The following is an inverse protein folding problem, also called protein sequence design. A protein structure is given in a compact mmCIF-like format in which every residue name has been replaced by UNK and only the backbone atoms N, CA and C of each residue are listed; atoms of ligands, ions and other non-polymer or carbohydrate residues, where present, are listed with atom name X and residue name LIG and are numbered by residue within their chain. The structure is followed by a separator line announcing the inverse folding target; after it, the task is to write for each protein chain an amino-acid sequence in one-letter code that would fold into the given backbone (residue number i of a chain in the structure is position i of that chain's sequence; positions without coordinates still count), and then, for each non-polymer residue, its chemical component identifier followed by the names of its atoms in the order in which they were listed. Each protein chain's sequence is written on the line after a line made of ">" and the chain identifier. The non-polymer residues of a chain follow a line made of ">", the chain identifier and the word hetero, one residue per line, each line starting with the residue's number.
data_IF_676735422503
#
_entry.id   IF_676735422503
#
_cell.length_a   1.000
_cell.length_b   1.000
_cell.length_c   1.000
_cell.angle_alpha   90.00
_cell.angle_beta   90.00
_cell.angle_gamma   90.00
#
_symmetry.space_group_name_H-M   'P 1'
#
loop_
_entity.id
_entity.type
_entity.pdbx_description
1 polymer ?
#
# COMPACT_ATOMS: atom_id res chain seq x y z
N UNK A 1 8.41 -1.56 -8.45
CA UNK A 1 6.94 -2.49 -7.79
C UNK A 1 6.48 -4.07 -8.07
N UNK A 2 7.36 -4.64 -9.22
CA UNK A 2 7.72 -5.99 -8.92
C UNK A 2 8.12 -6.82 -7.69
N UNK A 3 9.18 -6.15 -7.03
CA UNK A 3 9.76 -6.75 -5.83
C UNK A 3 9.06 -7.01 -4.74
N UNK A 4 8.29 -5.73 -4.83
CA UNK A 4 7.43 -5.33 -3.52
C UNK A 4 6.05 -6.41 -3.33
N UNK A 5 5.46 -6.83 -4.42
CA UNK A 5 4.43 -7.48 -4.93
C UNK A 5 4.80 -9.09 -4.75
N UNK A 6 6.04 -9.20 -5.42
CA UNK A 6 6.27 -10.83 -4.89
C UNK A 6 7.29 -11.04 -3.33
N UNK A 7 7.45 -10.00 -2.96
CA UNK A 7 7.37 -9.98 -1.41
C UNK A 7 6.12 -10.10 -0.49
N UNK A 8 5.28 -9.57 -1.05
CA UNK A 8 4.24 -9.72 -0.52
C UNK A 8 3.77 -10.89 -0.38
N UNK A 9 3.92 -11.57 -1.77
CA UNK A 9 3.18 -12.83 -2.00
C UNK A 9 3.52 -14.52 -1.17
N UNK A 10 5.06 -13.90 -1.34
CA UNK A 10 5.98 -15.09 -0.58
C UNK A 10 5.95 -14.64 1.35
N UNK A 11 5.54 -13.83 1.61
CA UNK A 11 5.32 -13.98 3.16
C UNK A 11 3.84 -13.71 3.80
N UNK A 12 3.20 -12.98 2.77
CA UNK A 12 1.39 -12.63 3.36
C UNK A 12 0.67 -12.71 1.89
N UNK A 13 0.48 -14.01 1.32
CA UNK A 13 -0.37 -13.97 0.14
C UNK A 13 -2.18 -13.95 0.39
N UNK A 14 -2.09 -13.87 1.91
CA UNK A 14 -3.51 -13.46 2.06
C UNK A 14 -4.00 -12.44 1.90
N UNK A 15 -2.89 -11.59 2.34
CA UNK A 15 -3.16 -9.77 2.31
C UNK A 15 -1.76 -9.06 1.58
N UNK A 16 -1.50 -9.29 0.18
CA UNK A 16 -0.83 -8.86 -0.51
C UNK A 16 -0.20 -7.21 -0.40
N UNK A 17 0.05 -6.61 0.55
CA UNK A 17 0.32 -5.62 0.72
C UNK A 17 1.40 -5.80 1.09
N UNK A 18 2.15 -4.85 0.24
CA UNK A 18 4.18 -5.26 0.36
C UNK A 18 4.54 -3.81 -0.09
N UNK A 19 5.69 -3.59 0.74
CA UNK A 19 6.42 -2.06 0.41
C UNK A 19 7.67 -2.31 0.28
N UNK A 20 8.16 -1.91 -0.29
CA UNK A 20 9.76 -1.12 -0.54
C UNK A 20 10.06 -0.10 0.00
N UNK A 21 10.93 0.45 0.09
CA UNK A 21 11.48 1.98 0.54
C UNK A 21 13.15 1.97 -0.36
N UNK A 22 13.01 2.85 -1.40
CA UNK A 22 14.53 2.39 -2.24
C UNK A 22 15.28 4.24 -2.21
N UNK A 23 16.47 3.91 -1.70
CA UNK A 23 17.31 5.30 -2.00
C UNK A 23 17.06 5.36 -3.80
N UNK A 24 16.86 6.13 -4.28
CA UNK A 24 16.72 6.29 -5.87
C UNK A 24 17.88 7.41 -6.38
N UNK A 25 18.65 7.73 -5.53
CA UNK A 25 19.98 8.24 -5.62
C UNK A 25 20.99 7.45 -6.59
N UNK A 26 20.89 5.70 -5.52
CA UNK A 26 21.77 4.87 -5.82
C UNK A 26 21.01 3.89 -6.75
N UNK A 27 19.88 3.79 -6.36
CA UNK A 27 19.10 2.31 -6.89
C UNK A 27 18.99 1.33 -5.83
N UNK A 28 19.28 1.62 -4.73
CA UNK A 28 19.63 0.38 -3.71
C UNK A 28 18.31 0.32 -2.77
N UNK A 29 17.49 -0.94 -2.08
CA UNK A 29 16.61 -1.03 -1.63
C UNK A 29 17.19 -0.37 -0.25
N UNK A 30 16.07 -0.19 0.45
CA UNK A 30 16.54 0.63 1.89
C UNK A 30 16.09 -0.47 2.81
N UNK A 31 14.92 -0.91 2.48
CA UNK A 31 13.92 -1.66 3.11
C UNK A 31 12.42 -2.30 2.44
N UNK A 32 12.41 -3.51 3.10
CA UNK A 32 11.23 -4.22 3.01
C UNK A 32 10.15 -4.33 3.99
N UNK A 33 9.03 -4.15 3.85
CA UNK A 33 7.57 -4.27 4.84
C UNK A 33 6.47 -5.07 3.94
N UNK A 34 6.15 -5.80 4.50
CA UNK A 34 4.61 -6.89 4.48
C UNK A 34 3.86 -6.84 5.39
N UNK A 35 2.51 -6.67 4.94
CA UNK A 35 1.32 -6.14 6.07
C UNK A 35 1.67 -7.90 7.00
N UNK A 36 1.12 -7.53 8.44
CA UNK A 36 0.81 -8.23 9.30
C UNK A 36 0.26 -8.56 10.33
N UNK A 37 -1.25 -8.04 9.94
CA UNK A 37 -2.53 -7.53 10.81
C UNK A 37 -2.40 -8.65 12.36
N UNK A 38 -1.93 -10.25 12.16
CA UNK A 38 -2.06 -10.64 13.38
C UNK A 38 -0.67 -10.02 14.86
N UNK A 39 0.06 -9.93 14.22
CA UNK A 39 1.26 -9.44 15.07
C UNK A 39 0.66 -8.00 15.49
N UNK A 40 0.00 -6.96 14.44
CA UNK A 40 -0.27 -5.66 14.86
C UNK A 40 -1.27 -5.14 13.63
N UNK A 41 -2.42 -4.66 13.92
CA UNK A 41 -3.88 -4.81 12.99
C UNK A 41 -2.91 -3.14 12.17
N UNK A 42 -2.14 -2.37 12.86
CA UNK A 42 -2.19 -1.06 12.21
C UNK A 42 -0.31 -1.05 11.69
N UNK A 43 0.22 -2.60 11.28
CA UNK A 43 1.47 -2.99 10.90
C UNK A 43 1.05 -3.34 9.54
N UNK A 44 0.47 -2.60 8.40
CA UNK A 44 0.73 -2.38 7.25
C UNK A 44 1.97 -2.37 6.48
N UNK A 45 1.97 -2.83 5.49
CA UNK A 45 2.94 -3.29 4.92
C UNK A 45 3.93 -1.85 4.35
N UNK A 46 3.29 -0.55 4.15
CA UNK A 46 4.22 0.63 4.44
C UNK A 46 4.49 0.80 5.78
N UNK A 47 3.71 0.50 6.58
CA UNK A 47 4.10 0.68 8.27
C UNK A 47 5.31 -0.15 8.47
N UNK A 48 5.11 -1.36 7.88
CA UNK A 48 6.31 -2.50 8.20
C UNK A 48 7.69 -2.00 7.67
N UNK A 49 7.80 -1.00 6.21
CA UNK A 49 8.75 -0.80 5.60
C UNK A 49 9.20 0.15 6.08
N UNK A 50 8.75 1.31 6.47
CA UNK A 50 9.16 2.59 7.42
C UNK A 50 9.62 2.02 9.11
N UNK A 51 9.29 0.88 9.81
CA UNK A 51 9.51 0.76 10.82
C UNK A 51 10.88 0.04 10.71
N UNK A 52 11.13 -0.82 9.82
CA UNK A 52 11.84 -1.65 9.24
C UNK A 52 13.12 -0.84 9.08
N UNK A 53 13.00 -0.06 8.53
CA UNK A 53 14.22 1.35 7.93
C UNK A 53 14.33 1.96 9.31
N UNK A 54 13.47 2.26 10.13
CA UNK A 54 13.73 3.32 11.93
C UNK A 54 15.18 2.31 12.45
N UNK A 55 14.37 0.64 12.13
CA UNK A 55 15.46 -0.22 13.31
C UNK A 55 16.54 -0.27 12.28
N UNK A 56 16.97 -0.64 10.98
CA UNK A 56 17.60 -0.92 10.41
C UNK A 56 19.04 0.49 10.44
N UNK A 57 18.48 1.71 10.42
CA UNK A 57 19.14 2.96 10.23
C UNK A 57 18.36 3.53 11.34
N UNK A 58 18.80 3.27 12.81
CA UNK A 58 18.56 4.19 13.80
C UNK A 58 19.79 5.58 13.75
N UNK A 59 18.48 6.57 14.56
CA UNK A 59 19.33 8.21 14.50
C UNK A 59 20.96 7.64 15.32
N UNK A 60 22.08 8.62 14.64
CA UNK A 60 23.00 8.83 15.43
C UNK A 60 22.97 9.43 16.27
N UNK A 61 22.11 10.45 16.80
CA UNK A 61 21.94 10.92 17.70
C UNK A 61 21.03 10.86 18.60
N UNK A 62 19.97 9.31 18.81
CA UNK A 62 18.56 9.12 19.28
C UNK A 62 17.61 10.36 19.22
N UNK A 63 17.51 11.01 17.67
CA UNK A 63 16.68 11.81 17.63
C UNK A 63 16.58 11.63 16.07
N UNK A 64 15.57 10.83 16.11
CA UNK A 64 15.19 10.55 14.62
C UNK A 64 14.23 11.43 13.52
N UNK A 65 13.44 12.20 14.64
CA UNK A 65 12.93 13.59 13.70
C UNK A 65 13.68 14.85 13.36
N UNK A 66 14.99 14.72 14.21
CA UNK A 66 15.88 16.00 13.60
C UNK A 66 17.12 15.50 13.14
N UNK A 67 17.36 13.99 12.79
CA UNK A 67 18.42 13.81 12.66
C UNK A 67 18.25 11.93 12.23
N UNK A 68 17.35 11.38 11.74
CA UNK A 68 17.02 9.59 10.89
C UNK A 68 18.48 9.45 10.20
N UNK A 69 18.37 8.84 10.32
CA UNK A 69 19.90 7.49 10.14
C UNK A 69 19.09 6.95 8.84
N UNK A 70 18.52 7.49 8.33
CA UNK A 70 18.49 7.23 6.76
C UNK A 70 17.90 8.98 5.99
N UNK A 71 18.62 9.43 5.02
CA UNK A 71 18.66 11.20 4.29
C UNK A 71 16.78 10.72 3.73
N UNK A 72 15.75 10.87 4.15
CA UNK A 72 14.69 10.77 3.41
C UNK A 72 14.43 11.35 2.04
N UNK A 73 14.80 12.44 2.04
CA UNK A 73 14.89 12.87 0.64
C UNK A 73 15.37 12.17 -0.31
N UNK A 74 16.41 11.33 0.10
CA UNK A 74 16.49 10.18 -1.20
C UNK A 74 15.67 9.14 -1.07
N UNK A 75 14.33 9.06 -0.80
CA UNK A 75 13.59 7.47 -0.77
C UNK A 75 12.42 7.46 -1.45
N UNK A 76 12.15 7.03 -2.26
CA UNK A 76 11.02 6.80 -2.65
C UNK A 76 10.44 5.17 -2.17
N UNK A 77 8.69 5.36 -2.05
CA UNK A 77 7.98 4.31 -1.14
C UNK A 77 7.16 4.13 -2.42
N UNK A 78 7.68 2.63 -2.67
CA UNK A 78 6.82 1.61 -3.77
C UNK A 78 6.16 0.52 -2.55
N UNK A 79 4.73 0.79 -3.00
CA UNK A 79 3.39 -0.23 -2.53
C UNK A 79 2.92 -0.80 -3.41
N UNK A 80 2.48 -1.91 -3.14
CA UNK A 80 1.35 -3.08 -3.90
C UNK A 80 -0.19 -2.24 -3.99
N UNK A 81 -0.58 -1.68 -3.21
CA UNK A 81 -2.07 -0.62 -3.05
C UNK A 81 -1.55 0.59 -2.58
N UNK A 82 -2.48 1.81 -3.14
CA UNK A 82 -2.44 2.32 -2.40
C UNK A 82 -2.33 3.12 -1.23
N UNK A 83 -1.73 3.72 -0.81
CA UNK A 83 -1.59 3.78 0.87
C UNK A 83 -2.51 4.58 1.07
N UNK A 84 -3.19 3.79 2.64
CA UNK A 84 -4.10 4.11 3.03
C UNK A 84 -4.30 5.61 3.97
N UNK A 85 -5.11 6.27 4.38
CA UNK A 85 -5.27 7.54 5.06
C UNK A 85 -3.81 7.43 6.50
N UNK A 86 -3.72 6.39 7.13
CA UNK A 86 -2.66 6.17 7.61
C UNK A 86 -1.48 6.31 7.11
N UNK A 87 -1.29 4.94 5.92
CA UNK A 87 0.00 5.15 5.55
C UNK A 87 0.96 5.88 5.19
N UNK A 88 -0.63 6.99 4.18
CA UNK A 88 -0.68 8.57 3.30
C UNK A 88 0.15 9.27 4.38
N UNK A 89 -0.13 9.34 5.52
CA UNK A 89 0.07 10.34 6.75
C UNK A 89 1.60 9.98 6.84
N UNK A 90 1.64 8.47 7.39
CA UNK A 90 3.32 8.29 7.33
C UNK A 90 4.03 8.24 6.35
N UNK A 91 3.54 8.41 5.00
CA UNK A 91 4.48 8.80 3.94
C UNK A 91 4.88 10.63 3.89
N UNK A 92 4.30 11.23 4.33
CA UNK A 92 3.96 12.77 4.60
C UNK A 92 4.92 13.13 5.79
N UNK A 93 4.89 12.49 7.25
CA UNK A 93 5.93 12.48 7.96
C UNK A 93 6.95 11.84 8.04
N UNK A 94 7.47 10.44 7.41
CA UNK A 94 8.55 10.32 7.07
C UNK A 94 9.75 11.21 6.32
N UNK A 95 9.04 11.97 5.45
CA UNK A 95 9.46 12.87 4.88
C UNK A 95 9.82 11.64 3.32
N UNK A 96 9.36 11.10 2.62
CA UNK A 96 9.86 10.56 1.67
C UNK A 96 9.55 11.29 0.10
N UNK A 97 10.03 11.46 -0.72
CA UNK A 97 9.89 12.44 -1.78
C UNK A 97 9.24 12.20 -2.96
N UNK A 98 8.69 10.81 -3.16
CA UNK A 98 8.19 10.08 -3.77
C UNK A 98 7.08 9.05 -3.50
N UNK A 99 5.97 8.78 -3.60
CA UNK A 99 4.75 7.62 -3.64
C UNK A 99 4.74 6.51 -5.07
N UNK A 100 5.35 5.80 -5.34
CA UNK A 100 4.59 5.11 -6.34
C UNK A 100 3.71 3.94 -6.02
N UNK A 101 2.48 3.43 -6.19
CA UNK A 101 1.22 2.18 -5.73
C UNK A 101 0.99 1.95 -7.28
N UNK A 102 0.92 0.76 -7.00
CA UNK A 102 -0.13 -0.86 -7.88
C UNK A 102 -1.69 -0.45 -8.32
N UNK A 103 -2.44 -1.00 -7.20
CA UNK A 103 -3.63 -0.63 -6.85
C UNK A 103 -4.51 0.55 -6.76
N UNK A 104 -5.17 1.21 -6.88
CA UNK A 104 -5.74 2.06 -6.20
C UNK A 104 -6.62 1.52 -5.41
N UNK A 105 -6.90 3.16 -4.20
CA UNK A 105 -8.34 2.39 -3.01
C UNK A 105 -9.52 2.00 -3.97
N UNK A 106 -9.82 2.61 -5.04
CA UNK A 106 -11.23 2.18 -5.36
C UNK A 106 -11.31 0.41 -5.48
N UNK A 107 -9.98 0.56 -6.51
CA UNK A 107 -9.71 -1.22 -7.11
C UNK A 107 -9.37 -2.23 -5.88
N UNK A 108 -9.16 -1.77 -4.57
CA UNK A 108 -8.95 -2.44 -3.66
C UNK A 108 -10.30 -2.69 -2.78
N UNK A 109 -11.00 -1.92 -3.06
CA UNK A 109 -12.02 -1.98 -2.07
C UNK A 109 -13.36 -2.51 -3.31
N UNK A 110 -13.29 -2.65 -4.52
CA UNK A 110 -13.86 -3.36 -5.57
C UNK A 110 -13.15 -4.93 -5.40
N UNK A 111 -12.35 -5.28 -4.88
CA UNK A 111 -11.79 -6.21 -4.73
C UNK A 111 -12.38 -7.39 -3.98
N UNK A 112 -13.34 -6.31 -2.49
CA UNK A 112 -14.14 -7.04 -1.60
C UNK A 112 -13.27 -6.99 -0.24
N UNK A 113 -12.20 -6.38 -0.29
CA UNK A 113 -11.85 -5.60 1.46
C UNK A 113 -11.82 -4.38 1.64
N UNK A 114 -12.39 -4.07 2.49
CA UNK A 114 -13.03 -2.62 3.51
C UNK A 114 -11.37 -1.21 3.34
N UNK A 115 -11.79 -0.36 2.56
CA UNK A 115 -11.30 0.57 3.04
C UNK A 115 -11.87 1.92 3.21
N UNK A 116 -10.72 2.82 3.81
CA UNK A 116 -11.36 4.37 4.14
C UNK A 116 -11.08 4.92 2.79
N UNK A 117 -11.87 5.47 1.98
CA UNK A 117 -12.34 6.42 0.93
C UNK A 117 -11.49 6.86 0.73
N UNK A 118 -10.47 7.95 1.55
CA UNK A 118 -9.88 8.76 1.49
C UNK A 118 -8.69 8.61 0.76
N UNK A 119 -8.52 8.76 -0.50
CA UNK A 119 -7.12 8.27 -1.51
C UNK A 119 -5.78 9.42 -0.98
N UNK A 120 -4.75 8.93 -1.54
CA UNK A 120 -3.60 9.79 -1.45
C UNK A 120 -3.11 11.08 -1.66
N UNK A 121 -3.91 11.54 -3.02
CA UNK A 121 -3.92 12.87 -2.85
C UNK A 121 -5.23 14.11 -2.39
N UNK A 122 -6.02 13.14 -1.80
CA UNK A 122 -6.93 14.06 -0.46
C UNK A 122 -5.68 14.23 0.63
N UNK A 123 -5.39 13.20 0.95
CA UNK A 123 -4.66 13.18 2.22
C UNK A 123 -3.43 14.58 2.11
N UNK A 124 -2.87 14.12 0.74
CA UNK A 124 -1.69 15.07 0.60
C UNK A 124 -2.37 16.98 0.39
N UNK A 125 -3.33 17.35 -0.01
CA UNK A 125 -4.19 18.41 -0.17
C UNK A 125 -4.60 18.72 1.01
N UNK A 126 -4.46 17.92 2.51
CA UNK A 126 -5.16 18.09 3.37
C UNK A 126 -4.24 18.79 4.60
N UNK A 127 -2.48 18.67 3.72
CA UNK A 127 -1.44 18.57 4.33
C UNK A 127 -1.14 20.42 4.99
N UNK A 128 -0.80 20.72 6.15
CA UNK A 128 -0.87 22.01 6.44
C UNK A 128 0.55 21.78 7.50
N UNK A 129 1.18 22.83 7.69
CA UNK A 129 1.98 23.05 8.54
C UNK A 129 1.60 24.18 9.42
N UNK A 130 1.76 24.71 10.79
CA UNK A 130 1.43 25.36 11.91
C UNK A 130 0.59 26.94 11.09
N UNK A 131 -0.44 27.33 11.71
CA UNK A 131 -1.16 28.29 11.34
C UNK A 131 -1.83 28.20 10.15
N UNK A 132 -2.17 26.81 9.52
CA UNK A 132 -2.71 26.40 8.36
C UNK A 132 -2.62 26.91 7.36
N UNK A 133 -1.11 27.22 7.45
CA UNK A 133 -0.13 27.53 5.88
C UNK A 133 0.25 25.92 5.26
N UNK A 134 -0.29 26.04 4.03
CA UNK A 134 0.34 24.91 3.33
C UNK A 134 1.46 24.42 3.10
N UNK A 135 1.32 23.16 3.17
CA UNK A 135 2.65 22.00 3.55
C UNK A 135 2.81 21.90 1.95
N UNK A 136 3.87 22.45 1.43
CA UNK A 136 4.40 22.05 0.05
C UNK A 136 5.86 21.12 0.34
N UNK A 137 5.79 20.70 1.34
CA UNK A 137 6.55 19.57 1.71
C UNK A 137 6.06 17.92 1.12
N UNK A 138 5.48 17.76 0.24
CA UNK A 138 4.84 16.12 0.46
C UNK A 138 5.36 15.67 -0.49
N UNK A 139 5.30 14.47 -0.76
CA UNK A 139 5.97 13.52 -2.15
C UNK A 139 4.90 13.60 -3.14
N UNK A 140 5.61 13.14 -4.36
CA UNK A 140 5.05 13.23 -5.88
C UNK A 140 4.36 11.55 -5.13
N UNK A 141 3.37 11.37 -6.34
CA UNK A 141 2.54 10.79 -6.41
C UNK A 141 2.51 9.76 -7.64
N UNK A 142 2.72 8.65 -7.97
CA UNK A 142 2.20 8.20 -8.77
C UNK A 142 1.46 6.52 -9.24
N UNK A 143 0.55 6.50 -9.31
CA UNK A 143 -0.34 5.24 -9.05
C UNK A 143 -0.65 4.46 -10.41
N UNK A 144 -0.81 3.40 -10.78
CA UNK A 144 -1.03 2.63 -11.60
C UNK A 144 0.13 1.70 -12.01
N UNK A 145 1.08 1.46 -11.56
CA UNK A 145 2.27 0.70 -12.11
C UNK A 145 1.72 -0.81 -11.41
N UNK A 146 2.66 -1.18 -12.59
CA UNK A 146 2.22 -2.83 -12.79
C UNK A 146 0.56 -2.69 -12.11
N UNK A 147 -0.22 -2.16 -12.33
CA UNK A 147 -1.91 -2.65 -11.72
C UNK A 147 -2.49 -3.34 -12.02
N UNK A 148 -2.41 -4.04 -13.11
CA UNK A 148 -2.37 -5.55 -13.82
C UNK A 148 -2.33 -6.42 -13.02
N UNK A 149 -1.13 -6.57 -12.67
CA UNK A 149 -0.65 -7.79 -11.67
C UNK A 149 -0.80 -7.22 -9.95
N UNK A 150 -0.63 -6.36 -9.33
CA UNK A 150 -1.65 -5.77 -8.16
C UNK A 150 -2.62 -6.09 -8.21
N UNK A 151 -3.83 -5.76 -9.13
CA UNK A 151 -4.90 -6.16 -9.05
C UNK A 151 -5.55 -7.55 -8.69
N UNK A 152 -4.66 -8.25 -10.08
CA UNK A 152 -4.74 -9.79 -9.88
C UNK A 152 -4.54 -10.20 -8.58
N UNK A 153 -3.05 -10.00 -7.92
CA UNK A 153 -2.93 -10.99 -7.26
C UNK A 153 -4.00 -10.37 -5.76
N UNK A 154 -4.80 -9.32 -5.37
CA UNK A 154 -5.56 -8.52 -4.10
C UNK A 154 -7.17 -8.91 -4.88
N UNK A 155 -7.55 -9.47 -6.39
CA UNK A 155 -8.72 -10.31 -6.66
C UNK A 155 -8.58 -11.09 -6.35
N UNK A 156 -7.42 -12.30 -6.43
CA UNK A 156 -7.18 -13.87 -5.64
C UNK A 156 -7.72 -13.93 -4.36
N UNK A 157 -6.43 -12.75 -3.79
CA UNK A 157 -6.49 -13.31 -1.97
C UNK A 157 -7.83 -12.69 -1.42
N UNK A 158 -8.30 -11.76 -2.17
CA UNK A 158 -10.08 -11.72 -1.67
C UNK A 158 -11.43 -12.53 -1.81
N UNK A 159 -10.90 -13.08 -2.75
CA UNK A 159 -11.82 -13.93 -3.58
C UNK A 159 -12.90 -14.63 -2.21
N UNK A 160 -12.03 -14.98 -0.91
CA UNK A 160 -13.36 -15.57 -0.55
C UNK A 160 -14.16 -14.10 0.11
N UNK A 161 -13.67 -12.87 0.52
CA UNK A 161 -14.21 -11.79 1.11
C UNK A 161 -15.55 -11.05 -0.17
N UNK A 162 -15.75 -11.64 -1.00
CA UNK A 162 -16.69 -11.49 -2.55
C UNK A 162 -18.10 -12.62 -2.15
N UNK A 163 -18.57 -12.40 -1.22
CA UNK A 163 -19.86 -13.25 -0.89
C UNK A 163 -21.18 -12.87 -1.39
N UNK A 164 -22.59 -13.55 -1.61
CA UNK A 164 -23.30 -13.21 -2.61
C UNK A 164 -23.94 -11.74 -1.99
N UNK A 165 -23.51 -10.99 -0.74
CA UNK A 165 -24.41 -9.39 -0.18
C UNK A 165 -23.05 -8.79 -1.20
N UNK A 166 -21.81 -8.87 -1.47
CA UNK A 166 -20.90 -8.27 -2.01
C UNK A 166 -21.42 -8.17 -3.90
N UNK A 167 -21.80 -9.30 -4.11
CA UNK A 167 -22.24 -9.33 -6.04
C UNK A 167 -23.40 -8.39 -6.19
N UNK A 168 -24.20 -8.98 -5.08
CA UNK A 168 -25.84 -8.02 -5.18
C UNK A 168 -25.46 -6.34 -4.84
N UNK A 169 -24.82 -5.94 -3.97
CA UNK A 169 -24.18 -4.73 -4.20
C UNK A 169 -23.12 -3.89 -5.48
N UNK A 170 -22.41 -4.80 -5.56
CA UNK A 170 -21.95 -4.39 -6.92
C UNK A 170 -22.61 -4.34 -8.37
N UNK A 171 -23.87 -4.95 -8.31
CA UNK A 171 -24.32 -4.93 -9.39
C UNK A 171 -25.32 -4.32 -8.98
N UNK A 172 -26.00 -3.58 -8.25
CA UNK A 172 -26.99 -2.61 -7.75
C UNK A 172 -26.43 -1.19 -8.19
N UNK A 173 -24.73 -1.13 -8.03
CA UNK A 173 -24.05 0.07 -8.46
C UNK A 173 -23.50 0.37 -9.80
N UNK A 174 -23.83 -0.90 -10.19
CA UNK A 174 -23.38 -0.62 -12.04
C UNK A 174 -21.95 -1.25 -12.56
N UNK A 175 -21.59 -2.14 -11.29
CA UNK A 175 -20.61 -2.90 -11.76
C UNK A 175 -19.90 -4.03 -11.64
N UNK A 176 -21.12 -4.69 -12.77
CA UNK A 176 -20.98 -5.73 -13.36
C UNK A 176 -20.17 -6.39 -14.37
N UNK A 177 -19.97 -5.18 -15.17
CA UNK A 177 -18.79 -5.48 -16.28
C UNK A 177 -17.77 -5.42 -15.93
N UNK A 178 -16.78 -4.53 -14.58
CA UNK A 178 -16.15 -4.40 -13.38
C UNK A 178 -16.02 -5.95 -13.44
N UNK A 179 -16.45 -6.68 -12.32
CA UNK A 179 -16.78 -7.73 -12.33
C UNK A 179 -16.02 -8.74 -13.19
N UNK A 180 -17.07 -9.01 -14.81
CA UNK A 180 -16.60 -10.13 -15.77
C UNK A 180 -15.36 -9.80 -16.38
N UNK A 181 -15.02 -8.76 -16.64
CA UNK A 181 -13.48 -8.00 -16.94
C UNK A 181 -12.63 -8.76 -16.08
N UNK A 182 -12.61 -8.68 -14.54
CA UNK A 182 -11.72 -9.26 -13.58
C UNK A 182 -11.72 -10.63 -13.24
N UNK A 183 -13.02 -11.40 -13.75
CA UNK A 183 -13.26 -12.75 -13.45
C UNK A 183 -12.68 -13.39 -14.98
N UNK A 184 -12.70 -12.17 -16.35
CA UNK A 184 -12.11 -12.87 -17.21
C UNK A 184 -10.61 -12.98 -17.43
N UNK A 185 -9.81 -11.92 -16.84
CA UNK A 185 -8.79 -11.65 -17.08
C UNK A 185 -8.04 -12.17 -15.81
N UNK A 186 -8.30 -12.74 -14.91
CA UNK A 186 -7.42 -12.77 -13.21
C UNK A 186 -8.02 -14.50 -12.62
N UNK A 187 -7.15 -15.40 -13.47
CA UNK A 187 -7.26 -16.56 -13.40
C UNK A 187 -6.54 -17.18 -11.99
N UNK A 188 -7.68 -17.39 -10.85
CA UNK A 188 -7.24 -17.17 -9.38
C UNK A 188 -7.08 -18.96 -8.97
N UNK A 189 -5.84 -19.25 -8.80
CA UNK A 189 -5.99 -20.41 -8.18
C UNK A 189 -6.04 -21.10 -6.78
N UNK A 190 -6.33 -22.10 -6.48
CA UNK A 190 -6.17 -22.80 -5.29
C UNK A 190 -5.37 -22.10 -3.65
N UNK A 191 -4.40 -22.01 -4.68
CA UNK A 191 -3.24 -21.35 -4.02
C UNK A 191 -3.02 -19.81 -3.07
N UNK A 192 -3.88 -19.41 -4.04
CA UNK A 192 -4.20 -17.65 -3.88
C UNK A 192 -5.64 -18.06 -3.14
N UNK A 193 -6.31 -18.78 -2.88
CA UNK A 193 -7.28 -19.22 -1.91
C UNK A 193 -7.65 -20.14 -0.96
N UNK A 194 -6.10 -20.24 -0.30
CA UNK A 194 -5.98 -20.95 0.66
C UNK A 194 -6.26 -20.13 1.87
N UNK A 195 -7.27 -20.20 2.39
CA UNK A 195 -7.71 -19.35 3.75
C UNK A 195 -8.21 -20.28 5.28
N UNK A 196 -7.18 -20.63 6.21
CA UNK A 196 -8.03 -20.98 7.43
C UNK A 196 -8.52 -19.96 7.93
N UNK A 197 -10.52 -20.22 8.32
CA UNK A 197 -11.23 -19.22 8.58
C UNK A 197 -10.13 -18.21 9.74
N UNK A 198 -11.17 -17.25 9.23
CA UNK A 198 -10.39 -15.92 10.64
C UNK A 198 -12.24 -15.67 11.32
#
# INVERSE_FOLDING_TARGET
>A
MKIALDHALIYNPKFPFGALIVDHTTNKISCYGVNSGTKNILLHGETAAFWNCTEMYPSPTNDDMLNPGLNWSHQTLYTTGEPCPMCASQSIYRGVTRVVWGTSIPDLNKSGIAQIMINMNEVIHSAKLGANITNHNVPLVEGGILKDECDFAFWCAFAPLRKEAYFKKMIKDGNLDYIKDRENRFKCSDEHMAHDEL
#
